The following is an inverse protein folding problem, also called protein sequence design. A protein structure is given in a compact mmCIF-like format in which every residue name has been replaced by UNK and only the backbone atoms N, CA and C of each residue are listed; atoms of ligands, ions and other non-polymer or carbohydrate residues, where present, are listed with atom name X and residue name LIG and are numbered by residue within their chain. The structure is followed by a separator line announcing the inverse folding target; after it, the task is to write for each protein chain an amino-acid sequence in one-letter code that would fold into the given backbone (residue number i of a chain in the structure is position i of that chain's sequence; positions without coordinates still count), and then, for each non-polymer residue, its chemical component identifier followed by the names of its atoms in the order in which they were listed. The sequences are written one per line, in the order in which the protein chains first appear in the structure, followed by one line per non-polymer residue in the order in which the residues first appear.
data_IF_167485743723
#
_entry.id   IF_167485743723
#
_cell.length_a   1.000
_cell.length_b   1.000
_cell.length_c   1.000
_cell.angle_alpha   90.00
_cell.angle_beta   90.00
_cell.angle_gamma   90.00
#
_symmetry.space_group_name_H-M   'P 1'
#
loop_
_entity.id
_entity.type
_entity.pdbx_description
1 polymer ?
#
# COMPACT_ATOMS: atom_id res chain seq x y z
N UNK A 1 -0.32 -22.38 -13.13
CA UNK A 1 -0.06 -21.50 -12.17
C UNK A 1 -0.06 -19.93 -12.29
N UNK A 2 -0.57 -19.73 -13.53
CA UNK A 2 -0.90 -18.46 -13.96
C UNK A 2 -2.05 -17.64 -13.05
N UNK A 3 -3.48 -18.29 -12.70
CA UNK A 3 -4.36 -17.45 -12.29
C UNK A 3 -4.45 -17.29 -10.79
N UNK A 4 -3.54 -18.13 -9.89
CA UNK A 4 -3.19 -17.50 -8.50
C UNK A 4 -2.40 -16.02 -8.82
N UNK A 5 -1.46 -15.88 -9.48
CA UNK A 5 -0.73 -14.46 -9.34
C UNK A 5 -1.65 -13.75 -10.15
N UNK A 6 -2.28 -13.71 -11.03
CA UNK A 6 -3.32 -12.47 -11.30
C UNK A 6 -4.77 -11.93 -10.05
N UNK A 7 -4.83 -13.75 -9.15
CA UNK A 7 -5.36 -13.13 -8.16
C UNK A 7 -4.63 -12.59 -6.85
N UNK A 8 -3.67 -13.02 -6.74
CA UNK A 8 -3.13 -11.49 -5.52
C UNK A 8 -2.55 -10.16 -6.13
N UNK A 9 -2.53 -10.21 -7.15
CA UNK A 9 -2.27 -8.60 -7.86
C UNK A 9 -3.79 -8.11 -7.49
N UNK A 10 -5.14 -8.14 -8.25
CA UNK A 10 -6.16 -8.19 -8.40
C UNK A 10 -6.64 -7.47 -6.96
N UNK A 11 -6.48 -8.68 -5.87
CA UNK A 11 -6.51 -8.90 -4.23
C UNK A 11 -5.64 -7.43 -3.89
N UNK A 12 -4.44 -6.96 -4.27
CA UNK A 12 -4.29 -5.91 -3.32
C UNK A 12 -4.26 -4.36 -3.90
N UNK A 13 -4.63 -4.05 -5.21
CA UNK A 13 -5.69 -2.84 -6.31
C UNK A 13 -6.55 -3.09 -5.40
N UNK A 14 -7.47 -3.82 -5.03
CA UNK A 14 -8.96 -4.03 -4.25
C UNK A 14 -8.75 -3.39 -2.80
N UNK A 15 -7.54 -4.14 -2.31
CA UNK A 15 -7.28 -3.28 -1.26
C UNK A 15 -6.59 -2.04 -1.04
N UNK A 16 -6.10 -1.63 -1.51
CA UNK A 16 -5.70 -0.12 -2.12
C UNK A 16 -6.68 0.74 -2.12
N UNK A 17 -7.23 0.10 -3.19
CA UNK A 17 -9.07 1.13 -2.64
C UNK A 17 -9.39 1.40 -1.49
N UNK A 18 -9.52 0.54 -1.16
CA UNK A 18 -10.51 0.34 0.36
C UNK A 18 -9.51 0.81 1.39
N UNK A 19 -8.33 1.10 0.84
CA UNK A 19 -7.39 1.90 1.91
C UNK A 19 -7.59 3.42 1.79
N UNK A 20 -7.22 3.91 0.30
CA UNK A 20 -7.85 5.15 -0.19
C UNK A 20 -8.95 5.49 0.15
N UNK A 21 -10.09 5.02 0.42
CA UNK A 21 -11.53 5.51 0.43
C UNK A 21 -11.22 5.64 2.50
N UNK A 22 -10.99 4.76 2.98
CA UNK A 22 -10.56 4.37 4.32
C UNK A 22 -9.79 6.50 4.63
N UNK A 23 -8.75 6.70 3.68
CA UNK A 23 -7.93 7.90 4.07
C UNK A 23 -9.03 8.95 3.83
N UNK A 24 -9.83 9.21 2.27
CA UNK A 24 -10.46 10.28 1.83
C UNK A 24 -11.53 10.64 2.56
N UNK A 25 -12.09 9.43 3.65
CA UNK A 25 -13.39 9.69 4.16
C UNK A 25 -13.07 10.20 6.23
N UNK A 26 -11.09 10.32 5.88
CA UNK A 26 -10.99 10.61 7.32
C UNK A 26 -10.73 10.09 8.19
N UNK A 27 -11.21 8.65 8.20
CA UNK A 27 -11.44 7.11 8.91
C UNK A 27 -9.93 6.44 9.36
N UNK A 28 -9.24 7.64 10.04
CA UNK A 28 -7.44 7.52 10.14
C UNK A 28 -7.46 5.93 10.58
N UNK A 29 -8.46 5.74 12.18
CA UNK A 29 -8.54 4.37 12.76
C UNK A 29 -8.58 3.43 11.64
N UNK A 30 -9.41 3.19 10.48
CA UNK A 30 -9.13 2.22 10.16
C UNK A 30 -8.67 2.06 8.63
N UNK A 31 -7.97 3.78 8.72
CA UNK A 31 -6.71 3.48 7.50
C UNK A 31 -5.39 3.13 8.27
N UNK A 32 -5.18 3.02 9.49
CA UNK A 32 -3.90 2.32 10.00
C UNK A 32 -4.16 0.88 10.30
N UNK A 33 -5.72 0.52 10.46
CA UNK A 33 -5.51 -0.70 10.42
C UNK A 33 -5.40 -1.68 9.41
N UNK A 34 -5.53 -0.83 7.82
CA UNK A 34 -5.52 -1.62 6.81
C UNK A 34 -3.78 -1.33 6.98
N UNK A 35 -3.35 -0.18 7.19
CA UNK A 35 -1.87 -0.33 6.82
C UNK A 35 -1.08 -1.14 7.78
N UNK A 36 -1.42 -1.55 8.72
CA UNK A 36 -1.21 -2.50 9.13
C UNK A 36 -1.36 -3.92 8.70
N UNK A 37 -2.15 -4.28 8.38
CA UNK A 37 -2.46 -5.72 7.40
C UNK A 37 -1.29 -5.53 6.35
N UNK A 38 -1.07 -4.60 5.60
CA UNK A 38 -0.37 -4.40 4.69
C UNK A 38 0.93 -4.80 5.36
N UNK A 39 1.32 -4.39 6.14
CA UNK A 39 2.32 -4.15 7.01
C UNK A 39 3.13 -6.19 7.36
N UNK A 40 1.79 -6.68 7.38
CA UNK A 40 2.07 -7.57 7.78
C UNK A 40 2.11 -8.81 6.80
N UNK A 41 1.15 -8.34 6.04
CA UNK A 41 1.49 -8.93 4.27
C UNK A 41 3.06 -9.22 3.68
N UNK A 42 3.58 -7.95 4.07
CA UNK A 42 4.77 -7.45 3.38
C UNK A 42 6.14 -8.17 4.28
N UNK A 43 5.67 -8.18 5.07
CA UNK A 43 6.65 -8.70 6.24
C UNK A 43 7.02 -10.44 6.02
N UNK A 44 5.66 -10.78 6.35
CA UNK A 44 5.29 -12.87 6.48
C UNK A 44 4.67 -12.96 5.29
N UNK A 45 4.54 -12.40 4.17
CA UNK A 45 4.36 -12.99 2.76
C UNK A 45 5.16 -13.64 1.90
N UNK A 46 4.45 -14.23 1.45
CA UNK A 46 5.50 -14.88 -0.03
C UNK A 46 5.75 -14.00 -0.91
N UNK A 47 7.55 -14.36 -1.67
CA UNK A 47 7.40 -13.48 -2.66
C UNK A 47 6.20 -12.95 -3.57
N UNK A 48 5.70 -13.58 -4.13
CA UNK A 48 4.71 -13.01 -4.48
C UNK A 48 3.82 -12.00 -3.79
N UNK A 49 2.93 -12.68 -2.66
CA UNK A 49 2.79 -11.56 -1.80
C UNK A 49 3.74 -9.88 -1.62
N UNK A 50 4.83 -10.36 -1.18
CA UNK A 50 5.48 -8.96 -1.10
C UNK A 50 5.68 -8.27 -2.29
N UNK A 51 5.96 -9.17 -3.13
CA UNK A 51 5.87 -8.18 -4.45
C UNK A 51 4.97 -7.35 -4.69
N UNK A 52 3.16 -7.96 -4.61
CA UNK A 52 1.85 -7.88 -4.95
C UNK A 52 2.42 -6.28 -4.01
N UNK A 53 2.45 -6.53 -2.71
CA UNK A 53 2.30 -5.34 -1.77
C UNK A 53 3.11 -4.20 -2.29
N UNK A 54 4.34 -4.85 -2.68
CA UNK A 54 5.57 -3.33 -3.00
C UNK A 54 4.65 -2.50 -4.32
N UNK A 55 4.98 -3.55 -5.16
CA UNK A 55 4.38 -2.91 -6.36
C UNK A 55 3.07 -2.43 -7.31
N UNK A 56 1.80 -3.16 -6.58
CA UNK A 56 0.52 -2.36 -6.51
C UNK A 56 0.53 -1.57 -5.51
N UNK A 57 0.27 -2.26 -3.77
CA UNK A 57 -0.45 -1.67 -3.02
C UNK A 57 0.18 -0.37 -2.54
N UNK A 58 1.61 -0.61 -2.32
CA UNK A 58 1.80 0.69 -1.65
C UNK A 58 2.52 1.49 -2.68
N UNK A 59 2.59 1.30 -3.91
CA UNK A 59 2.55 2.34 -5.14
C UNK A 59 1.01 2.80 -5.27
N UNK A 60 0.40 2.35 -5.41
CA UNK A 60 -1.04 2.80 -5.37
C UNK A 60 -1.69 3.82 -4.66
N UNK A 61 -1.37 3.40 -3.41
CA UNK A 61 -1.64 4.28 -2.40
C UNK A 61 -0.74 5.79 -2.05
N UNK A 62 0.72 5.41 -2.29
CA UNK A 62 1.71 5.97 -2.49
C UNK A 62 1.11 7.38 -3.78
N UNK A 63 1.06 7.00 -4.60
CA UNK A 63 0.31 8.15 -6.14
C UNK A 63 -0.63 8.50 -5.64
N UNK A 64 -1.96 7.92 -4.85
CA UNK A 64 -2.89 8.49 -4.10
C UNK A 64 -2.68 9.88 -3.47
N UNK A 65 -1.86 9.54 -2.54
CA UNK A 65 -1.34 10.30 -1.35
C UNK A 65 -0.92 11.55 -2.00
N UNK A 66 -0.04 11.73 -2.62
CA UNK A 66 1.04 12.39 -3.20
C UNK A 66 -0.30 13.52 -4.32
N UNK A 67 -0.98 13.29 -5.10
CA UNK A 67 -1.89 13.50 -6.01
C UNK A 67 -3.07 14.43 -5.07
N UNK A 68 -3.36 14.24 -4.00
CA UNK A 68 -3.76 14.70 -2.93
C UNK A 68 -3.52 15.73 -1.31
N UNK A 69 -2.10 16.18 -1.97
CA UNK A 69 -1.32 16.21 -0.88
C UNK A 69 -1.75 15.84 0.43
N UNK A 70 -1.83 14.65 0.53
CA UNK A 70 -2.40 14.45 1.97
C UNK A 70 -0.72 13.90 2.79
N UNK A 71 -0.47 14.57 3.77
CA UNK A 71 0.85 13.93 4.62
C UNK A 71 0.50 13.22 5.92
N UNK A 72 0.02 12.02 5.26
CA UNK A 72 -0.31 10.86 6.40
C UNK A 72 0.95 9.98 6.17
N UNK A 73 2.08 9.92 5.66
CA UNK A 73 3.41 9.51 5.64
C UNK A 73 3.55 9.16 7.21
N UNK A 74 3.00 9.72 8.12
CA UNK A 74 2.75 9.12 9.55
C UNK A 74 2.05 7.89 9.99
N UNK A 75 1.40 7.47 9.32
CA UNK A 75 0.31 6.33 9.19
C UNK A 75 1.10 5.28 8.79
N UNK A 76 2.15 5.14 8.04
CA UNK A 76 2.20 3.85 7.43
C UNK A 76 3.18 3.50 8.51
N UNK A 77 3.14 2.14 8.39
CA UNK A 77 4.30 1.39 9.79
C UNK A 77 5.82 1.56 9.28
N UNK A 78 6.56 1.29 10.04
CA UNK A 78 8.02 1.14 9.44
C UNK A 78 8.49 0.49 8.10
N UNK A 79 8.28 -0.73 7.88
CA UNK A 79 8.71 -1.55 6.85
C UNK A 79 8.43 -1.09 5.42
N UNK A 80 6.67 -1.09 5.24
CA UNK A 80 5.96 -0.10 4.66
C UNK A 80 6.52 1.65 4.56
N UNK A 81 6.72 2.27 5.35
CA UNK A 81 7.38 3.28 5.40
C UNK A 81 8.76 3.74 4.55
N UNK A 82 9.29 2.40 4.67
CA UNK A 82 10.32 2.49 3.67
C UNK A 82 10.37 1.83 2.53
N UNK A 83 9.53 1.59 1.87
CA UNK A 83 9.37 1.21 0.66
C UNK A 83 8.46 2.25 -0.51
N UNK A 84 7.58 3.11 1.07
CA UNK A 84 6.80 4.09 -0.11
C UNK A 84 8.22 5.09 0.16
N UNK A 85 8.98 5.67 1.00
CA UNK A 85 10.05 6.47 0.80
C UNK A 85 10.81 6.27 -0.23
N UNK A 86 11.16 5.11 -0.42
CA UNK A 86 11.79 4.47 -1.50
C UNK A 86 10.65 4.57 -2.64
N UNK A 87 9.68 4.54 -3.05
CA UNK A 87 9.31 4.66 -4.33
C UNK A 87 8.97 6.10 -5.00
N UNK A 88 8.50 7.34 -3.54
CA UNK A 88 8.76 8.53 -3.68
C UNK A 88 9.93 8.87 -4.09
N UNK A 89 10.81 8.39 -3.46
CA UNK A 89 12.46 9.21 -4.02
C UNK A 89 13.16 8.76 -5.22
N UNK A 90 12.30 7.48 -5.66
CA UNK A 90 12.85 6.95 -7.29
C UNK A 90 11.94 7.34 -8.09
N UNK A 91 10.38 7.85 -7.92
CA UNK A 91 9.43 8.53 -8.74
C UNK A 91 9.65 9.58 -8.88
N UNK A 92 11.18 10.35 -8.50
CA UNK A 92 11.16 11.96 -8.74
C UNK A 92 10.61 12.30 -10.06
N UNK A 93 9.45 12.74 -10.60
CA UNK A 93 9.24 13.81 -11.44
C UNK A 93 9.85 14.82 -11.46
#
# INVERSE_FOLDING_TARGET
MKNQVTTIYKKAERFAEITKVAIVSGNIARAKKYLAVAERLFTTGNYETKNAISNVYVFSVSSFMELRHCSISNLFPKGLKVEYVRQINTSGV
#
